data_IF_117762375356
#
_entry.id   IF_117762375356
#
_cell.length_a   1.000
_cell.length_b   1.000
_cell.length_c   1.000
_cell.angle_alpha   90.00
_cell.angle_beta   90.00
_cell.angle_gamma   90.00
#
_symmetry.space_group_name_H-M   'P 1'
#
loop_
_entity.id
_entity.type
_entity.pdbx_description
1 polymer ?
#
# COMPACT_ATOMS: atom_id res chain seq x y z
N UNK A 1 -3.86 -16.71 16.12
CA UNK A 1 -3.86 -15.90 14.57
C UNK A 1 -2.86 -14.49 15.01
N UNK A 2 -1.75 -14.61 14.20
CA UNK A 2 -0.93 -13.53 14.05
C UNK A 2 -1.25 -12.40 13.49
N UNK A 3 -1.15 -11.29 12.68
CA UNK A 3 -1.61 -10.89 11.73
C UNK A 3 -0.93 -10.86 10.21
N UNK A 4 0.32 -12.08 10.06
CA UNK A 4 0.92 -12.63 9.35
C UNK A 4 -0.28 -13.44 8.69
N UNK A 5 -0.69 -14.54 9.42
CA UNK A 5 -1.44 -15.66 9.35
C UNK A 5 -2.98 -15.08 9.00
N UNK A 6 -3.24 -13.85 9.63
CA UNK A 6 -4.40 -13.17 9.13
C UNK A 6 -4.62 -12.36 7.88
N UNK A 7 -3.17 -12.02 7.17
CA UNK A 7 -3.41 -11.18 5.98
C UNK A 7 -3.08 -12.14 5.07
N UNK A 8 -2.20 -13.54 5.58
CA UNK A 8 -2.51 -14.59 4.37
C UNK A 8 -3.82 -15.46 4.43
N UNK A 9 -4.85 -15.43 5.25
CA UNK A 9 -6.06 -16.12 5.20
C UNK A 9 -7.11 -15.29 4.08
N UNK A 10 -6.58 -13.81 4.38
CA UNK A 10 -7.58 -12.75 4.03
C UNK A 10 -7.12 -12.64 2.37
N UNK A 11 -6.04 -13.24 2.06
CA UNK A 11 -5.58 -13.04 0.60
C UNK A 11 -6.35 -14.62 0.23
N UNK A 12 -6.20 -15.75 0.50
CA UNK A 12 -5.83 -16.99 -0.21
C UNK A 12 -7.77 -17.36 0.46
N UNK A 13 -8.34 -16.97 1.27
CA UNK A 13 -9.86 -17.54 1.59
C UNK A 13 -10.60 -16.64 1.30
N UNK A 14 -10.79 -15.33 0.42
CA UNK A 14 -11.69 -14.49 0.51
C UNK A 14 -12.65 -14.95 -0.46
N UNK A 15 -14.19 -15.04 -0.42
CA UNK A 15 -15.83 -15.06 -1.36
C UNK A 15 -14.94 -14.22 -2.30
N UNK A 16 -14.21 -13.75 -2.70
CA UNK A 16 -13.93 -12.94 -4.20
C UNK A 16 -13.11 -13.45 -4.78
N UNK A 17 -12.14 -14.51 -4.16
CA UNK A 17 -11.00 -15.17 -4.83
C UNK A 17 -9.69 -13.85 -5.06
N UNK A 18 -8.95 -14.30 -6.29
CA UNK A 18 -8.40 -13.41 -6.64
C UNK A 18 -8.47 -11.82 -6.76
N UNK A 19 -9.96 -11.09 -6.58
CA UNK A 19 -9.49 -9.82 -6.95
C UNK A 19 -9.71 -9.73 -5.44
N UNK A 20 -9.98 -10.11 -4.35
CA UNK A 20 -9.43 -9.90 -3.39
C UNK A 20 -7.78 -9.22 -3.10
N UNK A 21 -6.83 -10.37 -3.69
CA UNK A 21 -5.62 -10.12 -3.57
C UNK A 21 -5.52 -8.95 -4.52
N UNK A 22 -5.92 -8.69 -5.67
CA UNK A 22 -5.84 -7.24 -6.36
C UNK A 22 -5.87 -6.19 -5.44
N UNK A 23 -6.96 -6.54 -4.72
CA UNK A 23 -7.49 -5.21 -3.89
C UNK A 23 -6.23 -4.53 -2.86
N UNK A 24 -6.13 -6.00 -2.41
CA UNK A 24 -5.14 -5.78 -0.92
C UNK A 24 -4.19 -4.78 -1.30
N UNK A 25 -3.47 -5.93 -2.72
CA UNK A 25 -1.85 -5.08 -3.66
C UNK A 25 -2.63 -3.30 -4.00
N UNK A 26 -3.48 -2.91 -4.16
CA UNK A 26 -3.61 -1.77 -4.81
C UNK A 26 -3.78 -0.66 -3.77
N UNK A 27 -4.43 -1.48 -2.19
CA UNK A 27 -4.52 -0.89 -1.25
C UNK A 27 -2.83 -0.73 -0.11
N UNK A 28 -1.90 -1.52 -0.12
CA UNK A 28 -1.08 -1.21 -0.08
C UNK A 28 -0.05 -0.35 -0.81
N UNK A 29 -0.36 -0.50 -2.37
CA UNK A 29 0.08 0.44 -3.46
C UNK A 29 -0.23 1.94 -3.08
N UNK A 30 -1.16 2.59 -2.97
CA UNK A 30 -1.75 3.61 -2.36
C UNK A 30 -1.36 4.16 -0.92
N UNK A 31 -1.52 3.43 -0.15
CA UNK A 31 -0.69 4.03 1.17
C UNK A 31 0.55 3.75 1.41
N UNK A 32 1.68 2.99 0.63
CA UNK A 32 2.87 3.35 0.68
C UNK A 32 2.96 4.55 -0.72
N UNK A 33 2.70 4.99 -1.47
CA UNK A 33 2.59 6.21 -2.39
C UNK A 33 2.26 7.60 -1.63
N UNK A 34 1.14 7.30 -0.93
CA UNK A 34 0.53 8.75 0.49
C UNK A 34 1.57 8.89 1.19
N UNK A 35 2.31 7.80 1.85
CA UNK A 35 3.33 7.88 2.96
C UNK A 35 4.51 8.08 2.50
N UNK A 36 4.96 8.00 1.48
CA UNK A 36 5.96 8.37 0.69
C UNK A 36 6.60 9.23 0.44
N UNK A 37 5.32 10.17 0.12
CA UNK A 37 5.31 11.42 -0.41
C UNK A 37 4.93 12.60 1.02
N UNK A 38 4.63 11.66 1.96
CA UNK A 38 4.23 12.69 3.66
C UNK A 38 6.07 13.31 3.46
N UNK A 39 5.70 14.69 4.44
CA UNK A 39 7.21 14.87 5.28
C UNK A 39 6.73 14.28 6.34
N UNK A 40 7.94 13.73 6.49
CA UNK A 40 8.25 12.86 7.89
C UNK A 40 7.76 13.46 9.33
N UNK A 41 7.40 14.66 9.57
CA UNK A 41 6.67 15.60 10.55
C UNK A 41 5.11 15.39 10.59
N UNK A 42 4.86 15.39 9.73
CA UNK A 42 3.45 14.97 9.09
C UNK A 42 2.99 13.75 10.03
N UNK A 43 3.38 12.47 9.74
CA UNK A 43 2.88 11.35 10.09
C UNK A 43 4.05 10.69 11.15
N UNK A 44 5.04 11.64 11.63
CA UNK A 44 5.45 11.58 13.27
C UNK A 44 4.46 11.54 14.78
N UNK A 45 4.10 10.50 15.25
CA UNK A 45 3.87 10.30 16.08
C UNK A 45 4.47 9.16 17.34
N UNK A 46 4.05 9.56 18.89
CA UNK A 46 4.22 9.33 19.89
C UNK A 46 5.21 7.71 19.74
N UNK A 47 4.48 6.94 19.10
CA UNK A 47 4.94 5.06 18.92
C UNK A 47 6.05 4.99 17.56
N UNK A 48 5.58 6.23 16.94
CA UNK A 48 6.25 5.66 14.99
C UNK A 48 7.12 7.07 14.80
N UNK A 49 8.37 6.73 14.52
CA UNK A 49 9.04 7.54 13.90
C UNK A 49 8.50 7.96 12.72
N UNK A 50 8.02 9.39 12.26
CA UNK A 50 7.60 9.91 10.54
C UNK A 50 8.57 9.18 9.36
N UNK A 51 10.01 9.87 9.91
CA UNK A 51 11.24 9.58 9.34
C UNK A 51 11.35 7.88 8.93
N UNK A 52 11.21 7.29 9.81
CA UNK A 52 11.65 5.29 9.41
C UNK A 52 9.93 4.90 8.99
N UNK A 53 9.08 5.54 9.17
CA UNK A 53 7.39 5.79 8.71
C UNK A 53 7.75 5.67 7.39
N UNK A 54 7.99 6.80 7.06
CA UNK A 54 8.19 7.44 5.18
C UNK A 54 9.34 6.53 4.63
N UNK A 55 10.44 5.94 5.65
CA UNK A 55 11.41 4.92 4.58
C UNK A 55 10.90 3.74 4.35
N UNK A 56 9.77 3.15 5.27
CA UNK A 56 9.19 2.06 4.92
C UNK A 56 8.91 1.64 3.60
N UNK A 57 7.84 2.95 3.67
CA UNK A 57 7.12 3.40 2.82
C UNK A 57 7.06 3.48 1.70
N UNK A 58 8.69 3.97 1.48
CA UNK A 58 9.31 4.44 0.23
C UNK A 58 9.96 2.97 -0.14
N UNK A 59 10.26 2.00 0.81
CA UNK A 59 10.62 0.47 0.65
C UNK A 59 9.68 -0.10 -0.08
N UNK A 60 8.57 -0.45 0.40
CA UNK A 60 7.40 -0.71 0.03
C UNK A 60 6.98 -0.75 -0.90
N UNK A 61 7.00 0.67 -1.32
CA UNK A 61 6.58 1.49 -2.86
C UNK A 61 7.29 0.39 -3.73
N UNK A 62 8.56 0.65 -3.53
CA UNK A 62 9.73 0.10 -4.74
C UNK A 62 9.44 -1.58 -4.81
N UNK A 63 9.21 -2.22 -4.43
CA UNK A 63 8.51 -3.87 -4.05
C UNK A 63 7.43 -3.74 -4.94
N UNK A 64 6.42 -3.22 -4.41
CA UNK A 64 5.45 -3.24 -5.42
C UNK A 64 5.84 -2.83 -6.67
N UNK A 65 6.13 -1.98 -6.92
CA UNK A 65 6.50 -1.00 -8.47
C UNK A 65 7.35 -2.22 -9.04
N UNK A 66 8.17 -3.15 -8.52
CA UNK A 66 8.87 -3.35 -8.97
C UNK A 66 8.53 -4.98 -9.39
N UNK A 67 7.55 -5.23 -8.48
CA UNK A 67 7.27 -6.89 -8.44
C UNK A 67 5.79 -6.63 -10.11
N UNK A 68 5.43 -5.67 -10.15
CA UNK A 68 3.76 -5.35 -10.99
C UNK A 68 4.24 -4.78 -12.23
N UNK A 69 5.35 -4.39 -12.76
CA UNK A 69 6.11 -3.37 -13.53
C UNK A 69 4.94 -2.01 -13.77
N UNK A 70 4.44 -1.25 -12.79
CA UNK A 70 3.57 -0.56 -12.79
C UNK A 70 4.28 0.75 -13.09
N UNK A 71 4.27 1.12 -14.24
CA UNK A 71 4.25 2.18 -14.99
C UNK A 71 3.25 3.40 -14.10
N UNK A 72 3.73 4.36 -13.95
CA UNK A 72 2.25 5.29 -12.90
C UNK A 72 1.32 5.72 -13.67
N UNK A 73 1.28 4.81 -14.83
CA UNK A 73 -0.42 4.79 -15.62
C UNK A 73 -1.42 3.88 -14.64
N UNK A 74 -1.04 3.06 -14.41
CA UNK A 74 -2.05 2.56 -12.87
C UNK A 74 -2.98 3.64 -11.88
N UNK A 75 -2.50 4.68 -12.21
CA UNK A 75 -2.97 5.75 -11.28
C UNK A 75 -4.78 5.96 -12.24
N UNK A 76 -5.47 4.91 -11.40
CA UNK A 76 -6.61 5.43 -12.41
C UNK A 76 -7.22 7.15 -12.12
N UNK A 77 -6.94 7.48 -13.48
CA UNK A 77 -7.64 8.90 -13.67
C UNK A 77 -8.61 9.48 -12.79
N UNK A 78 -8.60 10.76 -12.06
CA UNK A 78 -9.99 10.92 -11.61
C UNK A 78 -10.70 10.84 -12.17
N UNK A 79 -12.13 10.35 -11.95
CA UNK A 79 -13.29 10.69 -12.66
C UNK A 79 -13.71 12.07 -12.90
N UNK A 80 -13.63 12.36 -13.94
CA UNK A 80 -13.43 13.84 -14.44
C UNK A 80 -15.47 14.48 -13.96
N UNK A 81 -15.11 15.07 -13.10
CA UNK A 81 -16.51 15.57 -11.84
C UNK A 81 -17.76 15.56 -13.25
N UNK A 82 -18.77 15.09 -12.35
CA UNK A 82 -20.13 15.70 -13.04
C UNK A 82 -20.76 16.40 -12.00
#
# INVERSE_FOLDING_TARGET
MTNEEFVSDLMNFSSFGGLCQVFVIEAIRRYADQVAAAAPADVDTEFLSGAVWVGLAQEIKAKVYEQYDVDDDMVVQKADGA
#
